data_IF_494907929674
#
_entry.id   IF_494907929674
#
_cell.length_a   1.000
_cell.length_b   1.000
_cell.length_c   1.000
_cell.angle_alpha   90.00
_cell.angle_beta   90.00
_cell.angle_gamma   90.00
#
_symmetry.space_group_name_H-M   'P 1'
#
loop_
_entity.id
_entity.type
_entity.pdbx_description
1 polymer ?
#
# COMPACT_ATOMS: atom_id res chain seq x y z
N UNK A 1 -23.30 -39.66 15.55
CA UNK A 1 -22.67 -40.80 14.99
C UNK A 1 -21.04 -41.43 15.82
N UNK A 2 -20.32 -40.40 15.85
CA UNK A 2 -18.69 -40.90 16.39
C UNK A 2 -19.23 -41.12 18.11
N UNK A 3 -20.09 -40.67 18.41
CA UNK A 3 -20.19 -40.59 20.02
C UNK A 3 -21.09 -41.85 20.34
N UNK A 4 -22.20 -42.82 19.54
CA UNK A 4 -22.53 -43.82 19.79
C UNK A 4 -21.44 -44.95 19.19
N UNK A 5 -21.00 -44.91 18.79
CA UNK A 5 -19.72 -45.61 18.41
C UNK A 5 -18.82 -45.75 19.00
N UNK A 6 -18.16 -44.83 19.94
CA UNK A 6 -17.37 -45.09 21.14
C UNK A 6 -18.50 -45.70 22.11
N UNK A 7 -19.19 -45.70 22.71
CA UNK A 7 -19.73 -45.77 23.68
C UNK A 7 -20.25 -47.47 23.43
N UNK A 8 -20.28 -47.70 21.91
CA UNK A 8 -20.01 -49.28 22.10
C UNK A 8 -19.08 -50.17 22.12
N UNK A 9 -18.24 -49.33 21.80
CA UNK A 9 -16.65 -49.72 21.62
C UNK A 9 -15.99 -50.03 23.24
N UNK A 10 -16.37 -48.86 24.15
CA UNK A 10 -15.98 -48.96 25.30
C UNK A 10 -16.62 -50.48 26.06
N UNK A 11 -18.01 -50.26 25.64
CA UNK A 11 -18.88 -51.78 26.19
C UNK A 11 -18.52 -53.06 25.65
N UNK A 12 -18.24 -53.21 24.23
CA UNK A 12 -17.36 -54.52 24.15
C UNK A 12 -16.25 -54.59 25.02
N UNK A 13 -15.09 -53.56 24.91
CA UNK A 13 -14.27 -53.76 25.48
C UNK A 13 -14.11 -54.42 27.21
N UNK A 14 -15.30 -53.65 27.96
CA UNK A 14 -15.18 -54.20 29.29
C UNK A 14 -15.32 -55.50 29.37
N UNK A 15 -16.48 -56.16 28.61
CA UNK A 15 -17.22 -57.48 28.62
C UNK A 15 -16.04 -58.19 28.28
N UNK A 16 -14.88 -57.81 27.08
CA UNK A 16 -13.72 -59.18 27.12
C UNK A 16 -12.90 -59.15 28.12
N UNK A 17 -12.78 -57.57 28.77
CA UNK A 17 -11.65 -57.89 29.85
C UNK A 17 -11.89 -58.57 31.18
N UNK A 18 -13.48 -58.32 31.18
CA UNK A 18 -13.95 -59.23 32.58
C UNK A 18 -13.97 -60.62 32.26
N UNK A 19 -13.58 -61.16 30.81
CA UNK A 19 -13.52 -62.69 30.62
C UNK A 19 -12.19 -62.92 31.08
N UNK A 20 -11.54 -62.13 30.11
CA UNK A 20 -10.15 -62.59 30.29
C UNK A 20 -9.41 -62.90 31.71
N UNK A 21 -9.96 -61.82 32.78
CA UNK A 21 -9.51 -62.07 34.16
C UNK A 21 -10.61 -63.18 34.58
N UNK A 22 -11.52 -63.92 34.94
CA UNK A 22 -12.19 -65.17 34.84
C UNK A 22 -11.81 -66.36 34.51
N UNK A 23 -11.08 -66.21 33.27
CA UNK A 23 -10.68 -67.17 32.36
C UNK A 23 -8.88 -67.54 33.24
N UNK A 24 -8.56 -66.58 33.47
CA UNK A 24 -7.15 -66.34 34.21
C UNK A 24 -7.11 -66.79 35.70
N UNK A 25 -7.75 -66.73 36.42
CA UNK A 25 -8.19 -66.89 37.92
C UNK A 25 -8.72 -68.37 37.62
N UNK A 26 -9.29 -68.97 36.64
CA UNK A 26 -9.59 -70.37 36.97
C UNK A 26 -8.45 -71.15 36.57
N UNK A 27 -7.70 -70.93 35.40
CA UNK A 27 -6.25 -71.86 35.19
C UNK A 27 -5.16 -71.26 36.25
N UNK A 28 -5.38 -70.47 37.00
CA UNK A 28 -4.10 -69.97 38.37
C UNK A 28 -4.88 -71.67 39.41
N UNK A 29 -5.72 -71.64 39.56
CA UNK A 29 -6.72 -72.80 39.99
C UNK A 29 -6.28 -74.30 40.06
N UNK A 30 -6.54 -74.28 38.39
CA UNK A 30 -6.41 -75.73 37.47
C UNK A 30 -5.30 -75.89 36.48
N UNK A 31 -4.18 -75.93 37.11
CA UNK A 31 -3.31 -76.11 35.99
C UNK A 31 -3.78 -77.17 34.57
N UNK A 32 -3.43 -76.96 33.53
CA UNK A 32 -4.25 -77.51 32.15
C UNK A 32 -3.42 -78.56 32.02
N UNK A 33 -2.62 -78.94 32.53
CA UNK A 33 -1.65 -80.18 32.34
C UNK A 33 -1.93 -81.31 33.36
N UNK A 34 -3.14 -81.06 33.80
CA UNK A 34 -4.17 -82.01 34.65
C UNK A 34 -5.86 -82.54 34.57
N UNK A 35 -5.90 -81.49 33.52
CA UNK A 35 -7.54 -81.60 32.75
C UNK A 35 -8.12 -82.51 31.57
N UNK A 36 -8.42 -83.68 31.79
CA UNK A 36 -9.20 -84.44 30.43
C UNK A 36 -9.54 -83.49 29.64
N UNK A 37 -10.03 -83.94 28.29
CA UNK A 37 -10.42 -83.37 27.03
C UNK A 37 -11.75 -83.07 27.84
N UNK A 38 -12.81 -84.06 28.34
CA UNK A 38 -14.31 -83.37 28.64
C UNK A 38 -14.14 -82.39 29.91
N UNK A 39 -13.27 -82.44 30.62
CA UNK A 39 -13.39 -81.36 31.67
C UNK A 39 -12.95 -79.71 31.20
N UNK A 40 -11.88 -79.71 29.73
CA UNK A 40 -11.54 -78.76 29.07
C UNK A 40 -12.88 -78.23 28.00
N UNK A 41 -13.76 -79.49 27.40
CA UNK A 41 -14.70 -79.31 26.81
C UNK A 41 -15.72 -78.34 27.62
N UNK A 42 -16.12 -79.12 28.95
CA UNK A 42 -16.94 -78.03 30.12
C UNK A 42 -16.88 -76.66 30.58
N UNK A 43 -15.53 -76.78 30.63
CA UNK A 43 -14.87 -75.42 30.76
C UNK A 43 -15.21 -74.43 29.68
N UNK A 44 -14.88 -75.00 28.68
CA UNK A 44 -15.28 -73.90 27.35
C UNK A 44 -16.89 -73.72 27.44
N UNK A 45 -17.33 -74.39 27.69
CA UNK A 45 -18.73 -74.66 27.23
C UNK A 45 -19.51 -74.02 28.35
N UNK A 46 -19.13 -73.94 29.83
CA UNK A 46 -19.77 -72.90 30.47
C UNK A 46 -18.82 -71.05 30.86
N UNK A 47 -17.92 -71.23 30.17
CA UNK A 47 -16.91 -69.95 30.07
C UNK A 47 -18.29 -69.29 28.96
N UNK A 48 -18.37 -70.30 28.25
CA UNK A 48 -19.20 -69.72 26.62
C UNK A 48 -20.38 -69.01 26.89
N UNK A 49 -21.37 -69.99 27.68
CA UNK A 49 -22.69 -69.71 28.22
C UNK A 49 -22.74 -68.37 29.18
N UNK A 50 -21.91 -68.64 30.36
CA UNK A 50 -21.68 -67.52 31.34
C UNK A 50 -21.49 -66.01 30.42
N UNK A 51 -20.82 -66.31 29.27
CA UNK A 51 -20.71 -65.15 28.22
C UNK A 51 -22.34 -65.08 27.57
N UNK A 52 -22.73 -65.62 27.39
CA UNK A 52 -24.26 -65.49 26.69
C UNK A 52 -25.26 -65.20 27.50
N UNK A 53 -24.80 -65.13 28.98
CA UNK A 53 -26.10 -64.64 30.02
C UNK A 53 -26.00 -63.32 30.24
N UNK A 54 -24.23 -62.99 30.24
CA UNK A 54 -23.61 -61.76 30.92
C UNK A 54 -23.90 -60.43 30.34
N UNK A 55 -24.26 -60.56 28.89
CA UNK A 55 -24.33 -59.97 27.48
C UNK A 55 -25.74 -59.18 27.78
N UNK A 56 -26.44 -58.23 27.65
CA UNK A 56 -27.64 -57.97 27.14
C UNK A 56 -28.42 -58.30 26.02
N UNK A 57 -29.60 -58.56 26.38
CA UNK A 57 -30.54 -59.75 25.78
C UNK A 57 -30.33 -59.09 24.26
N UNK A 58 -29.88 -57.80 24.16
CA UNK A 58 -29.95 -57.36 22.43
C UNK A 58 -28.84 -57.51 21.76
N UNK A 59 -27.89 -58.08 22.10
CA UNK A 59 -26.51 -58.72 21.88
C UNK A 59 -26.80 -60.19 21.42
N UNK A 60 -27.88 -60.62 21.77
CA UNK A 60 -28.18 -62.63 21.82
C UNK A 60 -28.62 -62.87 20.33
N UNK A 61 -29.47 -61.54 19.88
CA UNK A 61 -30.30 -61.60 18.49
C UNK A 61 -28.79 -61.39 17.26
N UNK A 62 -28.73 -62.46 16.21
CA UNK A 62 -28.19 -62.20 15.08
C UNK A 62 -28.07 -60.85 14.13
N UNK A 63 -29.11 -60.00 14.42
CA UNK A 63 -29.28 -58.82 13.81
C UNK A 63 -29.40 -58.32 14.59
N UNK A 64 -28.80 -57.17 15.39
CA UNK A 64 -28.82 -56.17 15.43
C UNK A 64 -30.28 -55.22 14.92
N UNK A 65 -30.56 -54.34 16.13
CA UNK A 65 -32.25 -53.98 14.93
C UNK A 65 -31.15 -52.69 15.09
N UNK A 66 -31.61 -52.26 13.75
CA UNK A 66 -31.18 -51.26 12.76
C UNK A 66 -31.98 -49.85 12.91
N UNK A 67 -31.89 -49.50 13.75
CA UNK A 67 -32.65 -48.15 13.86
C UNK A 67 -32.07 -46.82 12.84
N UNK A 68 -33.08 -46.33 12.30
CA UNK A 68 -33.42 -45.07 11.27
C UNK A 68 -33.00 -43.99 12.52
N UNK A 69 -33.07 -42.56 11.23
CA UNK A 69 -32.90 -41.16 12.19
C UNK A 69 -34.55 -40.94 12.61
N UNK A 70 -35.32 -41.63 12.26
CA UNK A 70 -36.59 -41.48 12.42
C UNK A 70 -36.95 -42.26 14.00
N UNK A 71 -36.42 -43.30 14.44
CA UNK A 71 -36.65 -44.20 15.08
C UNK A 71 -36.35 -43.66 16.26
N UNK A 72 -35.04 -42.90 16.73
CA UNK A 72 -34.29 -42.55 17.58
C UNK A 72 -35.45 -41.29 18.17
N UNK A 73 -35.28 -41.14 18.92
CA UNK A 73 -36.45 -39.60 19.95
C UNK A 73 -35.27 -39.20 20.90
N UNK A 74 -35.16 -37.70 20.59
CA UNK A 74 -34.69 -37.15 22.23
C UNK A 74 -35.00 -37.16 23.15
N UNK A 75 -35.04 -36.08 24.64
CA UNK A 75 -36.27 -36.26 25.51
C UNK A 75 -36.89 -35.39 25.78
N UNK A 76 -37.08 -34.56 24.63
CA UNK A 76 -38.20 -33.71 24.20
C UNK A 76 -39.12 -34.46 23.23
N UNK A 77 -39.12 -35.60 22.78
CA UNK A 77 -40.29 -36.26 21.66
C UNK A 77 -39.53 -36.09 20.27
N UNK A 78 -38.47 -35.12 20.13
CA UNK A 78 -38.29 -34.83 18.69
C UNK A 78 -37.54 -36.14 18.21
N UNK A 79 -37.40 -36.67 16.92
CA UNK A 79 -36.29 -37.52 16.11
C UNK A 79 -35.32 -36.52 16.16
N UNK A 80 -34.01 -37.72 15.60
CA UNK A 80 -32.83 -37.10 14.98
C UNK A 80 -33.27 -36.73 13.48
N UNK A 81 -34.11 -37.04 12.86
CA UNK A 81 -34.50 -36.33 11.28
C UNK A 81 -34.92 -35.52 11.54
N UNK A 82 -35.82 -35.15 12.52
CA UNK A 82 -36.50 -34.26 12.61
C UNK A 82 -36.16 -32.60 12.73
N UNK A 83 -35.18 -32.78 14.12
CA UNK A 83 -33.82 -32.04 14.23
C UNK A 83 -33.10 -31.57 12.95
N UNK A 84 -32.84 -32.62 12.50
CA UNK A 84 -31.63 -32.27 11.29
C UNK A 84 -32.40 -31.50 10.38
N UNK A 85 -33.40 -31.68 9.58
CA UNK A 85 -34.77 -31.23 9.41
C UNK A 85 -34.93 -29.65 9.82
N UNK A 86 -35.04 -29.36 10.71
CA UNK A 86 -35.30 -28.07 11.21
C UNK A 86 -33.55 -27.00 11.44
N UNK A 87 -32.86 -27.61 11.25
CA UNK A 87 -31.46 -26.90 10.85
C UNK A 87 -30.80 -26.97 12.85
N UNK A 88 -31.65 -27.63 13.77
CA UNK A 88 -31.26 -26.97 15.28
C UNK A 88 -29.97 -28.45 15.32
N UNK A 89 -29.67 -29.19 14.29
CA UNK A 89 -28.23 -29.69 14.42
C UNK A 89 -27.22 -29.23 13.11
N UNK A 90 -27.88 -28.11 12.86
CA UNK A 90 -26.91 -27.54 11.89
C UNK A 90 -26.00 -26.96 12.53
N UNK A 91 -24.44 -26.65 12.71
CA UNK A 91 -23.38 -26.21 13.16
C UNK A 91 -24.15 -24.55 12.82
N UNK A 92 -23.25 -23.22 13.82
CA UNK A 92 -23.67 -21.71 13.16
C UNK A 92 -22.78 -21.81 11.61
N UNK A 93 -23.25 -20.94 11.04
CA UNK A 93 -22.56 -20.48 9.60
C UNK A 93 -21.22 -19.92 10.41
N UNK A 94 -20.18 -20.26 9.56
CA UNK A 94 -18.75 -19.75 10.20
C UNK A 94 -18.64 -18.33 10.10
N UNK A 95 -18.11 -17.29 10.70
CA UNK A 95 -18.03 -15.86 10.55
C UNK A 95 -17.20 -15.62 9.01
N UNK A 96 -17.75 -14.41 8.42
CA UNK A 96 -17.09 -14.07 7.05
C UNK A 96 -15.62 -14.14 7.35
N UNK A 97 -14.91 -14.13 6.82
CA UNK A 97 -13.49 -13.66 6.99
C UNK A 97 -12.79 -12.34 6.97
N UNK A 98 -11.98 -12.19 7.72
CA UNK A 98 -11.72 -10.60 7.84
C UNK A 98 -11.21 -9.91 6.32
N UNK A 99 -11.34 -8.78 5.91
CA UNK A 99 -11.10 -8.04 5.13
C UNK A 99 -9.49 -8.68 4.79
N UNK A 100 -9.21 -8.29 3.13
CA UNK A 100 -7.82 -8.52 2.62
C UNK A 100 -7.03 -6.88 3.57
N UNK A 101 -5.83 -7.13 3.47
CA UNK A 101 -5.00 -5.93 3.28
C UNK A 101 -5.14 -5.04 2.75
N UNK A 102 -5.04 -4.33 2.86
CA UNK A 102 -5.06 -2.75 1.90
C UNK A 102 -3.99 -2.97 0.62
N UNK A 103 -3.99 -2.64 -0.24
CA UNK A 103 -3.56 -2.92 -1.57
C UNK A 103 -2.19 -2.15 -0.99
N UNK A 104 -0.47 -2.20 -2.12
CA UNK A 104 0.05 -1.14 -1.54
C UNK A 104 0.10 -0.11 -2.14
N UNK A 105 1.14 1.20 -1.93
CA UNK A 105 0.82 2.52 -2.76
C UNK A 105 1.89 2.13 -4.16
N UNK A 106 1.11 2.61 -5.11
CA UNK A 106 1.39 2.84 -6.43
C UNK A 106 3.00 3.22 -6.24
N UNK A 107 3.63 3.21 -7.87
CA UNK A 107 4.66 3.94 -7.71
C UNK A 107 4.57 5.48 -7.63
N UNK A 108 5.48 6.08 -7.77
CA UNK A 108 5.52 7.51 -7.77
C UNK A 108 6.09 7.33 -9.37
N UNK A 109 5.48 9.10 -9.52
CA UNK A 109 4.82 9.14 -11.16
C UNK A 109 6.83 9.32 -11.79
N UNK A 110 6.94 9.51 -12.96
CA UNK A 110 7.92 9.86 -13.75
C UNK A 110 8.55 11.54 -12.88
N UNK A 111 9.31 11.85 -13.25
CA UNK A 111 10.19 12.46 -13.37
C UNK A 111 9.82 13.70 -14.56
N UNK A 112 10.01 14.88 -14.70
CA UNK A 112 9.19 15.63 -15.68
C UNK A 112 10.24 15.94 -16.19
N UNK A 113 10.07 16.52 -17.86
CA UNK A 113 11.37 17.22 -18.97
C UNK A 113 12.09 18.17 -18.02
N UNK A 114 13.59 17.66 -18.69
CA UNK A 114 14.18 19.17 -18.27
C UNK A 114 13.53 20.22 -19.11
N UNK A 115 13.89 21.60 -18.68
CA UNK A 115 13.54 22.74 -19.55
C UNK A 115 14.56 22.79 -20.66
N UNK A 116 14.37 23.44 -21.04
CA UNK A 116 14.99 23.91 -22.79
C UNK A 116 15.26 25.85 -22.02
N UNK A 117 16.79 26.03 -22.33
CA UNK A 117 17.17 27.52 -22.37
C UNK A 117 16.64 28.19 -23.83
N UNK A 118 16.67 29.53 -23.82
CA UNK A 118 16.33 30.16 -24.63
C UNK A 118 17.61 30.42 -25.45
N UNK A 119 17.24 30.63 -27.34
CA UNK A 119 18.61 30.79 -28.02
C UNK A 119 18.56 32.04 -28.31
N UNK A 120 19.46 32.69 -28.27
CA UNK A 120 19.61 34.23 -28.83
C UNK A 120 20.46 34.18 -30.04
N UNK A 121 19.62 34.77 -30.58
CA UNK A 121 19.64 35.18 -32.37
C UNK A 121 20.46 35.89 -32.90
N UNK A 122 20.49 37.02 -31.80
CA UNK A 122 21.13 38.57 -32.59
C UNK A 122 21.54 39.12 -31.15
N UNK A 123 22.19 40.54 -31.10
CA UNK A 123 22.21 41.31 -30.38
C UNK A 123 22.87 42.59 -31.40
N UNK A 124 22.27 43.99 -31.20
CA UNK A 124 22.40 44.66 -32.45
C UNK A 124 22.58 46.14 -31.31
N UNK A 125 23.34 47.29 -31.86
CA UNK A 125 23.34 48.77 -30.89
C UNK A 125 24.27 49.37 -32.14
N UNK A 126 23.53 50.64 -31.73
CA UNK A 126 23.66 51.24 -33.30
C UNK A 126 24.55 52.90 -32.19
N UNK A 127 25.04 53.77 -33.15
CA UNK A 127 25.90 54.82 -32.27
C UNK A 127 24.90 55.91 -32.97
N UNK A 128 24.80 57.44 -32.96
CA UNK A 128 24.22 58.19 -34.28
C UNK A 128 25.83 59.20 -34.71
N UNK A 129 25.66 59.99 -35.38
CA UNK A 129 26.66 60.90 -36.09
C UNK A 129 27.10 61.86 -35.27
N UNK A 130 27.45 61.80 -34.44
CA UNK A 130 28.04 63.17 -33.45
C UNK A 130 29.67 62.15 -33.65
N UNK A 131 30.31 63.34 -33.81
CA UNK A 131 32.02 63.10 -34.45
C UNK A 131 33.26 62.44 -34.08
N UNK A 132 33.46 61.44 -35.02
CA UNK A 132 34.34 59.66 -35.31
C UNK A 132 33.44 58.90 -36.01
N UNK A 133 34.37 58.15 -35.43
CA UNK A 133 33.79 56.23 -36.52
C UNK A 133 33.57 55.88 -34.71
N UNK A 134 32.34 56.40 -34.58
CA UNK A 134 31.92 55.45 -33.13
C UNK A 134 31.98 53.84 -33.48
N UNK A 135 32.09 53.73 -32.66
CA UNK A 135 32.05 51.68 -32.67
C UNK A 135 31.52 51.34 -31.10
N UNK A 136 30.40 49.92 -32.12
CA UNK A 136 30.10 49.49 -30.36
C UNK A 136 30.22 47.54 -30.38
N UNK A 137 31.47 47.07 -29.42
CA UNK A 137 31.66 45.71 -29.43
C UNK A 137 30.72 45.43 -28.22
N UNK A 138 29.92 43.96 -28.99
CA UNK A 138 28.95 43.64 -27.99
C UNK A 138 29.67 42.12 -27.61
N UNK A 139 29.73 41.78 -26.35
CA UNK A 139 30.14 40.61 -26.21
C UNK A 139 29.68 39.85 -25.09
N UNK A 140 28.81 38.45 -25.31
CA UNK A 140 28.30 37.83 -24.67
C UNK A 140 29.13 36.85 -23.44
N UNK A 141 28.54 36.90 -22.11
CA UNK A 141 29.25 35.62 -21.57
C UNK A 141 28.36 35.11 -20.62
N UNK A 142 29.04 34.55 -19.24
CA UNK A 142 27.91 33.36 -18.74
C UNK A 142 27.43 31.90 -19.24
N UNK A 143 26.65 31.23 -18.67
CA UNK A 143 25.89 29.75 -19.14
C UNK A 143 24.74 30.42 -19.89
N UNK A 144 24.03 29.37 -20.40
CA UNK A 144 22.44 29.43 -20.97
C UNK A 144 21.82 29.94 -19.98
N UNK A 145 22.04 29.60 -18.45
CA UNK A 145 20.81 29.50 -17.75
C UNK A 145 21.06 31.41 -16.94
N UNK A 146 22.37 31.35 -17.17
CA UNK A 146 22.88 32.48 -16.45
C UNK A 146 23.92 33.77 -17.13
N UNK A 147 23.27 33.97 -18.26
CA UNK A 147 23.47 34.46 -19.78
C UNK A 147 24.03 36.63 -19.44
N UNK A 148 25.26 37.12 -19.93
CA UNK A 148 25.77 38.13 -19.27
C UNK A 148 25.72 38.56 -20.77
N UNK A 149 25.89 39.99 -20.76
CA UNK A 149 26.32 41.30 -21.92
C UNK A 149 26.64 41.96 -21.52
N UNK A 150 28.43 42.15 -22.22
CA UNK A 150 29.28 43.82 -21.83
C UNK A 150 29.01 44.25 -23.47
N UNK A 151 28.68 45.79 -22.99
CA UNK A 151 28.75 46.91 -24.10
C UNK A 151 29.77 47.57 -23.99
N UNK A 152 30.83 47.71 -24.85
CA UNK A 152 31.80 48.10 -25.19
C UNK A 152 32.00 49.61 -26.22
N UNK A 153 31.47 50.60 -25.97
CA UNK A 153 31.47 51.74 -26.93
C UNK A 153 32.88 52.83 -26.81
N UNK A 154 32.96 52.85 -28.06
CA UNK A 154 34.51 53.91 -28.34
C UNK A 154 34.09 54.77 -29.39
N UNK A 155 35.36 55.34 -29.26
CA UNK A 155 35.03 56.83 -30.66
C UNK A 155 33.75 57.36 -30.24
N UNK A 156 33.21 57.91 -29.01
CA UNK A 156 32.01 58.96 -28.67
C UNK A 156 32.92 60.17 -28.74
N UNK A 157 33.29 60.55 -29.89
CA UNK A 157 33.70 62.39 -29.23
C UNK A 157 32.14 63.05 -29.84
N UNK A 158 31.71 63.81 -29.31
CA UNK A 158 30.88 64.97 -29.34
C UNK A 158 31.53 66.15 -30.29
N UNK A 159 30.56 66.64 -31.09
CA UNK A 159 30.91 67.16 -32.16
C UNK A 159 31.72 68.59 -32.23
N UNK A 160 32.77 68.60 -32.20
CA UNK A 160 34.12 69.53 -31.85
C UNK A 160 33.28 71.06 -32.51
N UNK A 161 32.82 71.96 -31.77
CA UNK A 161 31.63 73.08 -31.96
C UNK A 161 33.01 73.69 -32.61
N UNK A 162 31.57 74.38 -34.03
CA UNK A 162 32.49 75.17 -34.93
C UNK A 162 32.16 77.32 -34.39
N UNK A 163 33.26 77.73 -34.20
CA UNK A 163 33.14 79.40 -33.41
C UNK A 163 32.66 79.76 -34.84
N UNK A 164 31.00 80.76 -34.24
CA UNK A 164 30.40 80.84 -35.16
C UNK A 164 29.22 80.26 -35.87
N UNK A 165 29.23 79.24 -35.95
CA UNK A 165 27.73 77.85 -36.07
C UNK A 165 27.22 77.71 -34.91
N UNK A 166 28.49 77.53 -33.74
CA UNK A 166 27.60 76.23 -32.81
C UNK A 166 27.83 77.49 -31.34
N UNK A 167 28.58 78.53 -31.50
CA UNK A 167 28.45 79.48 -30.66
C UNK A 167 27.98 80.25 -31.51
N UNK A 168 27.62 81.93 -30.22
CA UNK A 168 27.00 83.39 -30.86
C UNK A 168 28.27 83.78 -32.24
N UNK A 169 26.89 83.52 -33.40
CA UNK A 169 26.44 84.08 -34.74
C UNK A 169 27.44 85.48 -34.33
N UNK A 170 27.91 85.88 -35.70
CA UNK A 170 27.81 87.70 -36.25
C UNK A 170 26.94 88.53 -35.28
N UNK A 171 25.74 87.86 -36.14
CA UNK A 171 24.36 88.81 -35.61
C UNK A 171 24.05 88.68 -34.19
N UNK A 172 24.23 87.57 -33.32
CA UNK A 172 23.96 87.09 -31.85
C UNK A 172 25.16 88.20 -31.50
N UNK A 173 26.00 88.39 -31.78
CA UNK A 173 27.15 89.58 -31.18
C UNK A 173 27.13 90.83 -31.58
N UNK A 174 26.33 90.94 -32.69
CA UNK A 174 26.00 92.67 -32.84
C UNK A 174 24.71 92.69 -32.36
N UNK A 175 23.67 92.16 -32.15
CA UNK A 175 22.21 92.20 -31.38
C UNK A 175 22.94 92.72 -29.86
N UNK A 176 24.12 91.82 -29.20
CA UNK A 176 24.65 92.34 -28.18
C UNK A 176 25.65 93.42 -27.64
N UNK A 177 26.47 93.96 -28.83
CA UNK A 177 26.44 95.27 -28.90
C UNK A 177 25.64 96.32 -28.54
N UNK A 178 24.85 96.42 -29.59
CA UNK A 178 23.39 97.25 -29.69
C UNK A 178 22.91 97.21 -28.50
N UNK A 179 22.65 96.23 -28.00
CA UNK A 179 22.02 96.43 -26.37
C UNK A 179 23.26 97.15 -25.86
N UNK A 180 24.59 96.84 -25.62
CA UNK A 180 25.17 97.46 -24.82
C UNK A 180 24.64 99.13 -24.90
N UNK A 181 25.17 99.11 -25.80
CA UNK A 181 25.10 100.66 -26.91
C UNK A 181 23.91 101.34 -26.16
N UNK A 182 22.63 100.75 -26.64
CA UNK A 182 21.41 101.19 -26.06
C UNK A 182 21.02 101.42 -24.55
N UNK A 183 22.09 100.42 -23.04
CA UNK A 183 22.10 100.93 -22.19
C UNK A 183 23.02 101.71 -21.49
N UNK A 184 24.10 102.55 -22.14
CA UNK A 184 24.81 103.37 -21.93
C UNK A 184 23.56 104.52 -21.81
N UNK A 185 23.85 105.53 -20.97
CA UNK A 185 23.12 106.92 -20.49
C UNK A 185 23.23 107.89 -21.64
N UNK A 186 22.77 108.67 -22.86
CA UNK A 186 22.72 109.67 -23.45
C UNK A 186 23.57 110.35 -22.05
N UNK A 187 24.75 111.04 -22.60
CA UNK A 187 25.75 111.71 -21.32
C UNK A 187 25.23 113.27 -21.25
N UNK A 188 23.68 113.48 -21.60
CA UNK A 188 23.20 115.05 -22.14
C UNK A 188 22.52 115.30 -20.23
N UNK A 189 22.53 114.26 -19.18
CA UNK A 189 22.30 114.59 -18.17
C UNK A 189 23.17 114.68 -17.10
N UNK A 190 24.55 115.39 -17.07
CA UNK A 190 25.23 115.95 -16.77
C UNK A 190 25.28 117.26 -16.26
N UNK A 191 23.97 117.78 -16.11
CA UNK A 191 23.96 119.28 -15.63
C UNK A 191 25.00 119.74 -14.41
N UNK A 192 26.25 120.69 -15.09
CA UNK A 192 26.60 120.97 -14.28
C UNK A 192 26.75 121.84 -12.79
#
# INVERSE_FOLDING_TARGET
>A
EQIMQKFAELEDKISQESIEKAVEEYFINNPIDTLTEEEVIQIATNVLNNYKDSVPEWTKTPNKPTYTASEIAFADGQTFQEKYNSGQLKGQNGDTGPQGPQGEQGPTGETGPTGQSATITGATATVDDTTGTPAVNVVAGGTELTRSFQFNFSGLKGKTPVKGVDYFTETDKQEIVQDVLNAIPNGDEVGY
#
